data_IF_635683606496
#
_entry.id   IF_635683606496
#
_cell.length_a   1.000
_cell.length_b   1.000
_cell.length_c   1.000
_cell.angle_alpha   90.00
_cell.angle_beta   90.00
_cell.angle_gamma   90.00
#
_symmetry.space_group_name_H-M   'P 1'
#
loop_
_entity.id
_entity.type
_entity.pdbx_description
1 polymer ?
#
# COMPACT_ATOMS: atom_id res chain seq x y z
N UNK A 1 -12.91 -17.23 -6.33
CA UNK A 1 -11.37 -16.69 -6.10
C UNK A 1 -11.87 -15.32 -7.15
N UNK A 2 -12.20 -13.80 -6.14
CA UNK A 2 -12.00 -13.02 -6.78
C UNK A 2 -10.39 -12.44 -7.27
N UNK A 3 -10.37 -11.53 -8.35
CA UNK A 3 -9.14 -11.56 -8.86
C UNK A 3 -9.01 -10.08 -8.21
N UNK A 4 -8.22 -9.17 -7.41
CA UNK A 4 -7.60 -8.11 -7.04
C UNK A 4 -7.11 -7.49 -8.25
N UNK A 5 -7.51 -6.82 -8.89
CA UNK A 5 -6.61 -5.91 -9.89
C UNK A 5 -5.35 -5.03 -8.99
N UNK A 6 -4.38 -5.07 -9.12
CA UNK A 6 -3.37 -4.52 -8.56
C UNK A 6 -2.77 -3.72 -9.45
N UNK A 7 -2.41 -2.11 -9.27
CA UNK A 7 -1.60 -1.18 -10.30
C UNK A 7 -0.01 -1.01 -9.26
N UNK A 8 0.78 -0.61 -9.96
CA UNK A 8 2.10 -0.23 -9.91
C UNK A 8 1.83 0.34 -8.62
N UNK A 9 1.54 1.31 -7.85
CA UNK A 9 1.45 1.97 -6.92
C UNK A 9 0.91 0.41 -5.33
N UNK A 10 0.18 -0.21 -6.01
CA UNK A 10 -0.20 -0.97 -5.16
C UNK A 10 0.77 -2.28 -5.06
N UNK A 11 1.72 -2.33 -5.95
CA UNK A 11 3.16 -3.25 -5.80
C UNK A 11 4.14 -2.75 -4.95
N UNK A 12 3.97 -1.50 -5.32
CA UNK A 12 5.42 -0.67 -4.67
C UNK A 12 4.99 -0.56 -2.75
N UNK A 13 3.70 -0.44 -2.84
CA UNK A 13 3.06 -0.17 -1.28
C UNK A 13 3.01 -1.97 -0.50
N UNK A 14 2.85 -3.12 -0.99
CA UNK A 14 2.84 -5.16 -0.97
C UNK A 14 4.82 -5.12 -0.58
N UNK A 15 5.72 -4.29 -1.76
CA UNK A 15 7.17 -4.76 -1.45
C UNK A 15 7.52 -3.97 -0.41
N UNK A 16 7.17 -2.67 -0.10
CA UNK A 16 7.51 -2.01 0.81
C UNK A 16 6.84 -2.58 2.29
N UNK A 17 5.82 -2.43 2.74
CA UNK A 17 5.20 -3.59 3.76
C UNK A 17 5.95 -5.15 3.85
N UNK A 18 5.77 -5.56 2.80
CA UNK A 18 6.77 -7.10 3.13
C UNK A 18 8.01 -7.03 3.61
N UNK A 19 8.46 -5.97 3.20
CA UNK A 19 10.22 -5.58 3.40
C UNK A 19 10.00 -5.00 4.81
N UNK A 20 9.24 -4.36 5.69
CA UNK A 20 8.90 -3.69 6.40
C UNK A 20 7.14 -3.13 6.98
N UNK A 21 6.63 -3.95 7.31
CA UNK A 21 5.54 -4.08 7.78
C UNK A 21 5.52 -2.66 9.10
N UNK A 22 6.37 -2.60 9.72
CA UNK A 22 6.36 -1.41 11.11
C UNK A 22 6.07 -0.03 10.72
N UNK A 23 6.08 0.39 9.53
CA UNK A 23 6.24 1.46 8.41
C UNK A 23 4.79 2.00 9.14
N UNK A 24 5.04 3.34 9.63
CA UNK A 24 3.83 4.51 9.49
C UNK A 24 3.05 4.57 7.76
N UNK A 25 2.00 5.08 8.63
CA UNK A 25 0.90 5.20 6.85
C UNK A 25 1.99 6.29 6.28
N UNK A 26 2.32 7.43 7.44
CA UNK A 26 2.59 8.54 6.82
C UNK A 26 4.60 8.25 5.90
N UNK A 27 5.28 7.40 6.51
CA UNK A 27 6.39 7.21 6.19
C UNK A 27 6.25 6.14 4.58
N UNK A 28 5.25 4.93 4.64
CA UNK A 28 5.13 4.53 3.53
C UNK A 28 4.59 5.18 2.51
N UNK A 29 3.55 6.29 2.67
CA UNK A 29 3.22 7.21 1.20
C UNK A 29 4.10 7.90 0.85
N UNK A 30 5.31 8.10 2.02
CA UNK A 30 6.18 9.36 1.09
C UNK A 30 7.30 8.18 0.36
N UNK A 31 7.14 7.15 0.63
CA UNK A 31 8.42 6.20 0.11
C UNK A 31 7.75 5.97 -1.41
N UNK A 32 6.18 5.87 -1.58
CA UNK A 32 5.28 5.56 -2.50
C UNK A 32 4.61 6.37 -3.22
N UNK A 33 5.51 7.88 -3.23
CA UNK A 33 5.11 9.53 -3.65
C UNK A 33 3.73 9.30 -3.49
N UNK A 34 2.85 9.20 -2.51
CA UNK A 34 1.47 9.44 -2.81
C UNK A 34 0.56 10.37 -1.66
N UNK A 35 -0.44 10.66 -1.13
CA UNK A 35 -0.79 11.70 0.31
C UNK A 35 -0.95 10.27 1.10
N UNK A 36 -1.19 10.69 2.25
CA UNK A 36 -1.13 9.70 3.24
C UNK A 36 -2.55 8.86 3.11
N UNK A 37 -4.07 10.16 2.97
CA UNK A 37 -4.85 9.71 2.83
C UNK A 37 -5.47 8.78 1.52
N UNK A 38 -4.22 8.49 0.81
CA UNK A 38 -4.51 7.77 -0.78
C UNK A 38 -3.99 6.54 -0.48
N UNK A 39 -2.71 6.42 0.13
CA UNK A 39 -2.17 5.64 1.05
C UNK A 39 -3.27 4.52 1.80
N UNK A 40 -3.53 5.31 2.78
CA UNK A 40 -4.47 4.71 3.90
C UNK A 40 -6.01 3.49 2.82
N UNK A 41 -6.62 3.98 1.98
CA UNK A 41 -7.27 3.58 1.13
C UNK A 41 -6.88 2.35 0.72
N UNK A 42 -5.74 2.95 -0.27
CA UNK A 42 -5.75 1.68 -0.84
C UNK A 42 -4.34 0.07 0.19
N UNK A 43 -4.43 0.57 1.02
CA UNK A 43 -3.76 -0.78 1.91
C UNK A 43 -5.04 -1.11 2.77
N UNK A 44 -5.94 -0.27 3.03
CA UNK A 44 -7.43 -0.70 3.30
C UNK A 44 -8.14 -1.91 2.28
N UNK A 45 -7.71 -1.46 0.90
CA UNK A 45 -8.16 -2.53 -0.27
C UNK A 45 -7.45 -2.97 -0.49
N UNK A 46 -6.17 -3.55 0.01
CA UNK A 46 -5.17 -4.57 -0.31
C UNK A 46 -5.17 -5.48 0.96
N UNK A 47 -5.51 -5.31 1.90
CA UNK A 47 -5.60 -6.29 3.19
C UNK A 47 -7.41 -6.98 2.84
N UNK A 48 -8.81 -5.71 2.22
CA UNK A 48 -9.87 -6.84 2.37
C UNK A 48 -9.74 -7.90 1.04
N UNK A 49 -8.63 -8.09 0.07
CA UNK A 49 -8.63 -8.73 -0.71
C UNK A 49 -7.90 -10.11 -0.51
#
# INVERSE_FOLDING_TARGET
>A
MESISLDATDLRLLEALQRDASQTNQQLAADAHISPPTCLRRVQRLKAA
#
